data_IF_631527929872
#
_entry.id   IF_631527929872
#
_cell.length_a   1.000
_cell.length_b   1.000
_cell.length_c   1.000
_cell.angle_alpha   90.00
_cell.angle_beta   90.00
_cell.angle_gamma   90.00
#
_symmetry.space_group_name_H-M   'P 1'
#
loop_
_entity.id
_entity.type
_entity.pdbx_description
1 polymer ?
#
# COMPACT_ATOMS: atom_id res chain seq x y z
N UNK A 1 -42.32 36.90 64.81
CA UNK A 1 -41.00 37.04 64.64
C UNK A 1 -40.19 35.90 63.55
N UNK A 2 -40.92 35.56 61.71
CA UNK A 2 -40.65 35.07 61.25
C UNK A 2 -39.10 34.70 60.97
N UNK A 3 -38.42 33.73 60.77
CA UNK A 3 -37.43 33.53 60.59
C UNK A 3 -37.30 32.39 58.68
N UNK A 4 -37.13 33.05 57.94
CA UNK A 4 -37.13 32.54 56.58
C UNK A 4 -36.24 32.07 56.22
N UNK A 5 -35.83 30.15 55.93
CA UNK A 5 -35.10 29.72 55.32
C UNK A 5 -35.20 29.61 54.09
N UNK A 6 -34.50 29.75 53.25
CA UNK A 6 -34.10 29.78 51.47
C UNK A 6 -33.19 28.47 51.29
N UNK A 7 -33.64 27.79 51.15
CA UNK A 7 -32.72 26.55 50.83
C UNK A 7 -32.70 26.31 49.56
N UNK A 8 -31.01 26.88 49.05
CA UNK A 8 -30.67 27.01 47.47
C UNK A 8 -30.09 25.26 46.98
N UNK A 9 -31.00 25.11 46.09
CA UNK A 9 -30.64 23.99 45.67
C UNK A 9 -29.87 24.07 44.28
N UNK A 10 -28.75 23.20 44.71
CA UNK A 10 -27.32 22.96 44.06
C UNK A 10 -27.82 22.10 43.07
N UNK A 11 -28.54 22.29 41.47
CA UNK A 11 -28.16 21.37 40.33
C UNK A 11 -26.69 21.03 40.01
N UNK A 12 -26.53 20.49 40.35
CA UNK A 12 -25.61 19.30 39.54
C UNK A 12 -25.49 18.89 38.43
N UNK A 13 -25.63 19.84 37.09
CA UNK A 13 -25.31 18.88 35.73
C UNK A 13 -24.35 18.38 35.62
N UNK A 14 -24.40 16.67 35.74
CA UNK A 14 -23.76 15.92 35.34
C UNK A 14 -23.70 15.58 33.58
N UNK A 15 -22.68 16.68 32.83
CA UNK A 15 -22.85 16.39 31.23
C UNK A 15 -22.19 15.01 31.34
N UNK A 16 -22.99 14.36 30.34
CA UNK A 16 -22.38 12.98 29.71
C UNK A 16 -22.14 13.70 28.78
N UNK A 17 -20.59 13.38 28.74
CA UNK A 17 -19.35 14.05 27.44
C UNK A 17 -19.44 12.41 26.57
N UNK A 18 -20.40 12.48 25.51
CA UNK A 18 -20.34 11.46 24.59
C UNK A 18 -18.91 11.22 23.71
N UNK A 19 -18.13 10.55 23.90
CA UNK A 19 -17.24 10.06 23.01
C UNK A 19 -17.53 9.85 21.72
N UNK A 20 -17.18 10.28 20.89
CA UNK A 20 -18.11 9.90 19.89
C UNK A 20 -16.73 8.84 19.43
N UNK A 21 -16.61 7.69 19.77
CA UNK A 21 -16.03 6.92 18.56
C UNK A 21 -15.99 6.76 17.50
N UNK A 22 -15.07 7.40 16.62
CA UNK A 22 -15.37 7.02 15.33
C UNK A 22 -14.75 5.82 14.80
N UNK A 23 -15.26 5.51 14.35
CA UNK A 23 -14.76 4.29 13.65
C UNK A 23 -13.70 4.29 12.49
N UNK A 24 -12.74 4.12 13.05
CA UNK A 24 -11.50 3.85 12.20
C UNK A 24 -11.83 2.79 10.97
N UNK A 25 -12.62 3.35 10.08
CA UNK A 25 -12.27 2.47 8.69
C UNK A 25 -11.29 1.48 8.83
N UNK A 26 -10.74 0.87 9.18
CA UNK A 26 -9.44 -0.69 8.82
C UNK A 26 -9.67 -0.16 6.80
N UNK A 27 -9.78 0.75 6.62
CA UNK A 27 -9.46 0.82 4.64
C UNK A 27 -7.44 -0.20 5.11
N UNK A 28 -7.85 -1.19 4.31
CA UNK A 28 -6.14 -1.80 3.81
C UNK A 28 -5.05 -0.76 4.11
N UNK A 29 -5.11 -0.03 4.44
CA UNK A 29 -3.86 1.09 4.02
C UNK A 29 -2.50 0.36 3.79
N UNK A 30 -2.17 0.21 2.68
CA UNK A 30 -1.17 -0.24 2.25
C UNK A 30 0.33 0.19 3.45
N UNK A 31 1.29 -0.41 3.26
CA UNK A 31 2.52 -0.07 4.35
C UNK A 31 3.66 0.87 3.19
N UNK A 32 4.11 1.76 3.91
CA UNK A 32 4.48 2.59 3.28
C UNK A 32 6.28 1.86 2.84
N UNK A 33 7.16 2.11 1.68
CA UNK A 33 8.19 1.31 1.53
C UNK A 33 9.24 2.25 1.55
N UNK A 34 10.15 2.26 2.56
CA UNK A 34 11.36 2.57 2.28
C UNK A 34 12.26 2.44 1.34
N UNK A 35 12.87 3.77 0.72
CA UNK A 35 13.47 3.37 -0.76
C UNK A 35 14.70 4.24 -0.83
N UNK A 36 15.45 3.64 0.54
CA UNK A 36 16.49 4.57 1.26
C UNK A 36 17.83 3.83 0.01
N UNK A 37 18.46 4.64 -0.25
CA UNK A 37 19.59 3.99 -1.07
C UNK A 37 19.41 4.10 -2.78
N UNK A 38 18.08 3.98 -3.00
CA UNK A 38 17.40 4.44 -4.56
C UNK A 38 17.56 5.53 -5.29
N UNK A 39 17.82 5.12 -6.55
CA UNK A 39 18.00 6.81 -7.21
C UNK A 39 16.58 7.14 -7.48
N UNK A 40 16.29 8.64 -7.24
CA UNK A 40 15.07 9.16 -6.66
C UNK A 40 14.35 9.21 -8.38
N UNK A 41 13.18 9.34 -9.06
CA UNK A 41 12.24 9.76 -9.78
C UNK A 41 11.65 10.93 -9.84
N UNK A 42 12.66 11.93 -10.99
CA UNK A 42 11.87 13.01 -10.73
C UNK A 42 11.11 13.50 -11.51
N UNK A 43 11.28 12.63 -12.88
CA UNK A 43 10.42 12.84 -13.80
C UNK A 43 8.57 12.29 -13.58
N UNK A 44 8.06 12.66 -14.66
CA UNK A 44 6.07 11.47 -14.07
C UNK A 44 6.47 10.08 -14.17
N UNK A 45 5.43 9.75 -14.48
CA UNK A 45 5.18 8.12 -14.21
C UNK A 45 6.25 7.67 -15.61
N UNK A 46 7.10 6.30 -15.46
CA UNK A 46 7.86 6.19 -16.40
C UNK A 46 6.92 5.02 -16.64
N UNK A 47 6.93 4.25 -17.71
CA UNK A 47 6.41 3.07 -18.19
C UNK A 47 7.61 2.23 -18.24
N UNK A 48 8.82 2.01 -17.49
CA UNK A 48 9.58 0.93 -17.72
C UNK A 48 11.04 0.77 -16.95
N UNK A 49 10.89 -0.29 -15.95
CA UNK A 49 11.69 -0.11 -14.92
C UNK A 49 13.66 0.37 -15.02
N UNK A 50 13.49 1.76 -14.55
CA UNK A 50 14.32 2.36 -14.54
C UNK A 50 15.73 1.71 -13.98
N UNK A 51 15.87 0.82 -12.47
CA UNK A 51 16.80 0.25 -12.06
C UNK A 51 17.73 -0.39 -12.44
N UNK A 52 16.47 -1.27 -14.00
CA UNK A 52 17.44 -2.33 -14.92
C UNK A 52 18.79 -1.72 -15.44
N UNK A 53 18.69 -0.84 -15.18
CA UNK A 53 20.25 -0.09 -16.49
C UNK A 53 21.10 -0.19 -15.75
N UNK A 54 21.30 -0.12 -14.36
CA UNK A 54 22.38 0.30 -13.22
C UNK A 54 22.37 -1.09 -12.68
N UNK A 55 22.96 -1.97 -12.30
CA UNK A 55 23.45 -3.41 -11.70
C UNK A 55 23.60 -2.95 -9.95
N UNK A 56 23.96 -1.95 -9.43
CA UNK A 56 24.02 -1.31 -8.30
C UNK A 56 22.72 -1.00 -7.86
N UNK A 57 22.03 0.12 -8.49
CA UNK A 57 20.84 0.21 -8.23
C UNK A 57 19.58 -0.97 -8.47
N UNK A 58 19.81 -2.22 -9.31
CA UNK A 58 19.16 -3.12 -9.44
C UNK A 58 19.21 -4.09 -8.11
N UNK A 59 20.33 -4.26 -7.56
CA UNK A 59 20.35 -5.21 -6.49
C UNK A 59 19.81 -4.44 -5.26
N UNK A 60 20.07 -3.13 -5.17
CA UNK A 60 19.29 -2.48 -4.07
C UNK A 60 18.06 -2.35 -4.65
N UNK A 61 17.32 -2.43 -5.35
CA UNK A 61 16.06 -2.76 -6.13
C UNK A 61 15.63 -3.79 -5.50
N UNK A 62 15.92 -4.92 -5.78
CA UNK A 62 15.51 -6.16 -5.26
C UNK A 62 15.20 -6.36 -4.25
N UNK A 63 16.56 -6.32 -3.11
CA UNK A 63 15.94 -6.03 -1.97
C UNK A 63 15.12 -5.46 -1.02
N UNK A 64 14.80 -3.92 -1.67
CA UNK A 64 13.75 -3.14 -1.13
C UNK A 64 12.27 -3.65 -1.96
N UNK A 65 12.67 -4.19 -3.06
CA UNK A 65 11.33 -4.93 -3.45
C UNK A 65 10.73 -6.09 -2.63
N UNK A 66 11.45 -6.84 -2.36
CA UNK A 66 11.22 -7.90 -1.16
C UNK A 66 10.05 -7.87 -0.17
N UNK A 67 11.35 -6.57 0.20
CA UNK A 67 10.13 -6.23 1.73
C UNK A 67 9.01 -5.51 1.42
N UNK A 68 9.37 -4.85 0.38
CA UNK A 68 7.63 -3.55 -0.20
C UNK A 68 6.76 -5.08 -0.52
N UNK A 69 7.12 -5.72 -1.28
CA UNK A 69 6.51 -7.25 -2.13
C UNK A 69 5.72 -7.80 -1.00
N UNK A 70 6.22 -8.28 0.48
CA UNK A 70 5.88 -8.92 1.45
C UNK A 70 4.69 -8.58 2.31
N UNK A 71 5.16 -7.04 2.43
CA UNK A 71 4.67 -6.27 3.09
C UNK A 71 2.83 -5.84 2.50
N UNK A 72 3.01 -5.88 1.01
CA UNK A 72 1.70 -5.06 0.11
C UNK A 72 1.12 -6.14 -0.27
N UNK A 73 1.75 -7.04 -1.09
CA UNK A 73 1.47 -7.84 -2.47
C UNK A 73 1.40 -9.53 -1.92
N UNK A 74 1.78 -9.88 -0.59
CA UNK A 74 2.32 -11.39 -1.10
C UNK A 74 0.88 -11.93 -0.49
N UNK A 75 0.11 -11.09 0.64
CA UNK A 75 -1.70 -11.01 0.50
C UNK A 75 -2.38 -11.76 -0.24
N UNK A 76 -2.84 -11.25 -1.17
CA UNK A 76 -2.99 -11.77 -2.61
C UNK A 76 -2.22 -12.63 -3.76
N UNK A 77 -1.12 -12.07 -3.57
CA UNK A 77 -0.70 -12.49 -5.18
C UNK A 77 0.39 -13.67 -4.47
N UNK A 78 0.69 -14.67 -2.89
CA UNK A 78 1.43 -15.31 -2.53
C UNK A 78 2.51 -14.69 -2.25
N UNK A 79 3.65 -15.94 -1.08
CA UNK A 79 4.75 -15.29 -0.88
C UNK A 79 5.46 -16.08 -2.14
N UNK A 80 6.72 -15.27 -2.29
CA UNK A 80 8.00 -15.80 -3.29
C UNK A 80 7.18 -15.50 -4.39
N UNK A 81 6.12 -14.75 -4.72
CA UNK A 81 5.53 -14.91 -5.51
C UNK A 81 4.48 -15.45 -6.28
N UNK A 82 4.53 -16.90 -5.45
CA UNK A 82 3.99 -17.78 -6.17
C UNK A 82 2.12 -17.63 -5.92
N UNK A 83 1.72 -17.31 -6.75
CA UNK A 83 -0.07 -17.63 -6.05
C UNK A 83 -0.34 -18.76 -5.98
N UNK A 84 -1.31 -18.34 -4.60
CA UNK A 84 -2.31 -19.46 -4.09
C UNK A 84 -4.05 -19.50 -5.13
N UNK A 85 -3.50 -18.77 -6.19
CA UNK A 85 -5.17 -18.84 -7.10
C UNK A 85 -6.08 -17.32 -6.24
N UNK A 86 -5.85 -16.15 -5.48
CA UNK A 86 -6.56 -15.51 -4.96
C UNK A 86 -6.58 -14.44 -6.27
N UNK A 87 -5.07 -14.43 -6.77
CA UNK A 87 -4.88 -13.21 -7.61
C UNK A 87 -3.57 -13.79 -8.46
N UNK A 88 -3.31 -13.62 -9.68
CA UNK A 88 -2.89 -13.50 -10.66
C UNK A 88 -1.10 -14.34 -10.38
N UNK A 89 -0.66 -15.25 -10.88
CA UNK A 89 0.83 -15.03 -10.60
C UNK A 89 1.91 -14.26 -11.18
N UNK A 90 2.47 -13.60 -10.59
CA UNK A 90 3.12 -12.14 -11.01
C UNK A 90 4.67 -12.73 -11.88
N UNK A 91 5.18 -14.19 -11.19
CA UNK A 91 5.85 -14.48 -11.94
C UNK A 91 6.08 -14.91 -13.24
N UNK A 92 4.64 -15.06 -14.58
CA UNK A 92 4.54 -14.86 -15.56
C UNK A 92 4.13 -13.41 -16.04
N UNK A 93 4.71 -12.44 -15.40
CA UNK A 93 4.37 -11.45 -16.17
C UNK A 93 5.27 -11.52 -17.22
N UNK A 94 5.17 -10.95 -18.63
CA UNK A 94 6.26 -10.60 -19.66
C UNK A 94 7.07 -9.65 -19.09
N UNK A 95 8.35 -10.15 -19.72
CA UNK A 95 10.05 -9.31 -19.28
C UNK A 95 9.97 -8.28 -20.17
N UNK A 96 10.62 -7.23 -19.88
CA UNK A 96 10.73 -5.70 -20.42
C UNK A 96 9.79 -4.73 -20.00
N UNK A 97 10.04 -4.40 -20.94
CA UNK A 97 8.62 -2.82 -21.00
C UNK A 97 7.30 -3.64 -21.04
N UNK A 98 7.35 -4.69 -21.56
CA UNK A 98 5.58 -5.25 -21.92
C UNK A 98 4.86 -4.89 -20.84
N UNK A 99 5.77 -5.93 -20.03
CA UNK A 99 5.30 -6.32 -18.57
C UNK A 99 5.45 -5.26 -17.46
N UNK A 100 6.26 -4.58 -17.27
CA UNK A 100 6.52 -3.18 -17.27
C UNK A 100 5.27 -2.82 -16.95
N UNK A 101 4.80 -2.01 -18.54
CA UNK A 101 3.41 -1.28 -18.40
C UNK A 101 2.23 -1.70 -17.77
N UNK A 102 2.41 -3.10 -18.24
CA UNK A 102 1.34 -3.62 -17.37
C UNK A 102 1.03 -3.56 -15.71
N UNK A 103 2.67 -4.15 -15.52
CA UNK A 103 2.26 -4.10 -13.98
C UNK A 103 2.48 -2.55 -13.43
N UNK A 104 3.11 -1.30 -13.84
CA UNK A 104 2.55 -0.24 -13.10
C UNK A 104 1.69 0.38 -13.10
N UNK A 105 0.90 -0.02 -14.60
CA UNK A 105 -0.61 0.10 -15.19
C UNK A 105 -1.52 -0.26 -13.54
N UNK A 106 -1.52 -1.66 -13.47
CA UNK A 106 -2.19 -1.93 -12.42
C UNK A 106 -1.42 -1.99 -10.98
N UNK A 107 -0.80 -2.11 -10.93
CA UNK A 107 -0.20 -1.38 -9.56
C UNK A 107 -0.69 0.02 -9.04
N UNK A 108 0.04 1.37 -9.94
CA UNK A 108 -1.45 2.48 -9.76
C UNK A 108 -2.27 2.59 -9.49
N UNK A 109 -3.64 2.28 -10.36
CA UNK A 109 -4.61 2.37 -10.73
C UNK A 109 -5.64 1.31 -9.86
N UNK A 110 -5.68 0.11 -9.61
CA UNK A 110 -5.47 -1.27 -9.18
C UNK A 110 -6.88 -1.75 -10.29
N UNK A 111 -7.57 -2.79 -10.00
CA UNK A 111 -8.57 -3.06 -10.85
C UNK A 111 -9.91 -3.63 -9.59
N UNK A 112 -10.84 -3.25 -10.25
CA UNK A 112 -12.12 -3.63 -9.87
C UNK A 112 -12.70 -4.72 -11.00
N UNK A 113 -13.94 -5.15 -11.03
CA UNK A 113 -14.49 -6.20 -11.57
C UNK A 113 -16.24 -6.53 -10.85
N UNK A 114 -17.03 -5.78 -11.94
CA UNK A 114 -18.41 -6.08 -12.00
C UNK A 114 -18.51 -4.77 -10.12
N UNK A 115 -17.91 -3.65 -9.89
CA UNK A 115 -17.99 -2.95 -8.93
C UNK A 115 -17.27 -3.62 -7.89
N UNK A 116 -16.54 -4.20 -7.54
CA UNK A 116 -15.76 -4.85 -6.54
C UNK A 116 -14.52 -4.69 -6.88
N UNK A 117 -13.74 -3.97 -6.06
CA UNK A 117 -12.01 -3.73 -5.82
C UNK A 117 -11.69 -4.69 -5.84
N UNK A 118 -11.17 -5.65 -6.95
CA UNK A 118 -10.18 -6.72 -6.37
C UNK A 118 -8.47 -6.75 -6.53
N UNK A 119 -8.18 -5.56 -6.46
CA UNK A 119 -6.90 -4.97 -6.57
C UNK A 119 -6.85 -3.60 -5.88
N UNK A 120 -6.68 -3.06 -4.70
CA UNK A 120 -6.69 -1.97 -4.61
C UNK A 120 -5.33 -0.97 -5.66
N UNK A 121 -5.67 0.52 -5.11
CA UNK A 121 -4.97 1.59 -5.91
C UNK A 121 -3.61 1.56 -4.85
N UNK A 122 -2.43 1.85 -5.63
CA UNK A 122 -1.18 2.30 -4.71
C UNK A 122 -0.82 3.06 -4.69
N UNK A 123 -0.71 4.03 -6.09
CA UNK A 123 -0.41 5.45 -6.06
C UNK A 123 -0.81 6.36 -5.01
N UNK A 124 -0.14 7.07 -4.25
CA UNK A 124 -0.36 7.58 -3.41
C UNK A 124 -0.43 6.97 -1.95
N UNK A 125 -0.19 5.63 -1.77
CA UNK A 125 0.11 4.75 -0.87
C UNK A 125 1.84 4.60 -0.81
N UNK A 126 2.26 3.67 -1.99
CA UNK A 126 3.38 3.65 -2.49
C UNK A 126 4.49 4.49 -3.42
N UNK A 127 5.32 4.67 -3.13
CA UNK A 127 6.04 5.51 -4.20
C UNK A 127 6.76 5.15 -5.62
N UNK A 128 6.79 5.41 -6.50
CA UNK A 128 7.05 5.02 -8.23
C UNK A 128 8.56 4.29 -7.96
N UNK A 129 9.39 5.08 -6.81
CA UNK A 129 10.64 3.77 -6.65
C UNK A 129 10.18 2.36 -6.02
N UNK A 130 9.49 2.62 -5.08
CA UNK A 130 8.92 1.64 -4.34
C UNK A 130 8.31 0.41 -5.59
N UNK A 131 7.26 0.91 -6.09
CA UNK A 131 6.49 0.02 -6.97
C UNK A 131 7.91 -1.00 -8.03
N UNK A 132 9.01 0.09 -9.00
CA UNK A 132 9.50 -0.23 -9.72
C UNK A 132 10.52 -1.19 -8.91
N UNK A 133 11.08 -0.71 -7.25
CA UNK A 133 10.91 -2.07 -6.54
C UNK A 133 11.12 -3.18 -6.82
N UNK A 134 9.54 -3.38 -6.35
CA UNK A 134 8.77 -4.50 -6.56
C UNK A 134 8.53 -5.43 -7.38
N UNK A 135 8.70 -4.51 -8.90
CA UNK A 135 8.72 -5.08 -10.08
C UNK A 135 10.47 -5.55 -10.44
N UNK A 136 11.28 -4.78 -9.80
CA UNK A 136 12.97 -5.60 -9.92
C UNK A 136 12.76 -7.11 -8.75
N UNK A 137 12.09 -7.13 -7.72
CA UNK A 137 11.91 -8.25 -7.11
C UNK A 137 11.25 -9.56 -7.85
N UNK A 138 9.64 -9.14 -8.26
CA UNK A 138 9.57 -10.05 -9.20
C UNK A 138 9.98 -11.00 -10.08
N UNK A 139 10.39 -9.94 -10.95
CA UNK A 139 11.38 -10.64 -12.16
C UNK A 139 12.88 -11.83 -11.57
N UNK A 140 13.13 -11.33 -10.57
CA UNK A 140 13.86 -12.50 -10.12
C UNK A 140 13.25 -13.74 -9.66
N UNK A 141 12.06 -14.01 -9.33
CA UNK A 141 11.16 -15.59 -9.14
C UNK A 141 11.76 -16.19 -10.23
N UNK A 142 11.62 -17.45 -9.73
CA UNK A 142 11.66 -18.73 -11.00
C UNK A 142 10.44 -18.80 -11.41
N UNK A 143 10.17 -18.72 -12.66
CA UNK A 143 9.13 -19.85 -12.80
C UNK A 143 9.34 -21.48 -12.80
N UNK A 144 8.28 -22.44 -12.26
CA UNK A 144 7.80 -23.28 -12.36
C UNK A 144 8.24 -24.43 -13.48
#
# INVERSE_FOLDING_TARGET
>A
MSGCYTSAWVVVCLGLSAVAIGKASADEAGVAVDTTGLNSITTGWLTENPYRADKAQYDVAIKIGKSGYNQNCARCHGLEVKSGGIAPDLRYLDPGKTGDEWFINRARNGFALNGLTKMPRWEGVISQEAMWAIRSYIETQPQD
#
